data_IF_750792166893
#
_entry.id   IF_750792166893
#
_cell.length_a   1.000
_cell.length_b   1.000
_cell.length_c   1.000
_cell.angle_alpha   90.00
_cell.angle_beta   90.00
_cell.angle_gamma   90.00
#
_symmetry.space_group_name_H-M   'P 1'
#
loop_
_entity.id
_entity.type
_entity.pdbx_description
1 polymer ?
#
# COMPACT_ATOMS: atom_id res chain seq x y z
N UNK A 1 48.87 3.16 -19.24
CA UNK A 1 47.80 2.18 -18.74
C UNK A 1 46.54 2.65 -18.26
N UNK A 2 45.67 2.27 -18.49
CA UNK A 2 43.94 2.63 -17.48
C UNK A 2 43.61 2.41 -15.82
N UNK A 3 43.84 3.45 -15.34
CA UNK A 3 43.01 3.20 -14.04
C UNK A 3 41.87 3.60 -13.62
N UNK A 4 41.38 2.43 -13.67
CA UNK A 4 39.80 2.41 -12.93
C UNK A 4 39.46 2.40 -11.39
N UNK A 5 38.61 3.33 -10.89
CA UNK A 5 37.87 3.23 -9.55
C UNK A 5 36.31 1.93 -9.84
N UNK A 6 36.02 1.84 -9.14
CA UNK A 6 34.51 1.02 -8.41
C UNK A 6 33.40 1.66 -7.60
N UNK A 7 32.80 2.42 -8.23
CA UNK A 7 31.93 3.25 -7.18
C UNK A 7 31.00 2.20 -6.86
N UNK A 8 30.32 2.72 -5.45
CA UNK A 8 28.77 2.25 -5.35
C UNK A 8 27.99 3.10 -5.39
N UNK A 9 26.77 2.45 -6.39
CA UNK A 9 25.56 2.76 -6.88
C UNK A 9 24.30 1.94 -6.60
N UNK A 10 23.52 2.39 -6.62
CA UNK A 10 21.93 1.94 -6.32
C UNK A 10 21.70 2.52 -7.55
N UNK A 11 20.45 1.28 -7.94
CA UNK A 11 19.65 1.07 -9.30
C UNK A 11 18.75 1.07 -8.54
N UNK A 12 17.58 1.55 -8.93
CA UNK A 12 15.68 1.59 -9.09
C UNK A 12 15.73 0.13 -10.02
N UNK A 13 14.68 -0.65 -9.66
CA UNK A 13 13.86 -1.63 -10.31
C UNK A 13 12.46 -1.42 -9.89
N UNK A 14 11.87 -2.13 -11.05
CA UNK A 14 9.94 -2.16 -11.20
C UNK A 14 9.93 -3.16 -11.29
N UNK A 15 9.26 -4.36 -10.89
CA UNK A 15 8.48 -5.47 -11.19
C UNK A 15 7.69 -5.84 -12.11
N UNK A 16 7.17 -6.20 -13.23
CA UNK A 16 6.01 -6.10 -13.64
C UNK A 16 4.85 -6.15 -12.78
N UNK A 17 4.14 -5.54 -13.33
CA UNK A 17 2.72 -5.77 -11.90
C UNK A 17 2.02 -7.41 -11.80
N UNK A 18 1.67 -7.33 -10.93
CA UNK A 18 1.21 -9.00 -10.83
C UNK A 18 -0.57 -8.95 -9.89
N UNK A 19 -1.28 -9.40 -10.21
CA UNK A 19 -2.42 -9.52 -9.78
C UNK A 19 -2.94 -10.54 -8.55
N UNK A 20 -3.50 -10.56 -7.76
CA UNK A 20 -4.11 -11.18 -6.58
C UNK A 20 -5.83 -11.29 -6.62
N UNK A 21 -6.24 -11.93 -6.78
CA UNK A 21 -7.60 -12.37 -5.74
C UNK A 21 -7.80 -12.81 -4.57
N UNK A 22 -8.44 -11.97 -3.78
CA UNK A 22 -8.73 -12.34 -2.42
C UNK A 22 -10.51 -12.65 -2.27
N UNK A 23 -10.77 -13.78 -1.92
CA UNK A 23 -12.51 -13.94 -1.68
C UNK A 23 -12.34 -14.08 0.00
N UNK A 24 -13.29 -13.54 0.62
CA UNK A 24 -13.83 -13.37 2.08
C UNK A 24 -15.64 -13.81 2.12
N UNK A 25 -15.54 -14.98 2.91
CA UNK A 25 -16.98 -15.17 2.62
C UNK A 25 -17.59 -14.62 4.02
N UNK A 26 -18.23 -14.05 4.94
CA UNK A 26 -18.34 -13.81 6.54
C UNK A 26 -19.49 -14.65 7.15
N UNK A 27 -19.22 -15.58 7.77
CA UNK A 27 -19.74 -16.58 8.25
C UNK A 27 -20.81 -16.06 9.49
N UNK A 28 -20.44 -14.77 10.08
CA UNK A 28 -21.15 -14.51 11.13
C UNK A 28 -22.54 -13.12 10.64
N UNK A 29 -22.70 -13.24 9.14
CA UNK A 29 -23.92 -12.77 9.01
C UNK A 29 -24.85 -13.84 8.62
N UNK A 30 -26.02 -13.61 9.23
CA UNK A 30 -27.52 -14.38 8.70
C UNK A 30 -28.36 -13.59 7.23
N UNK A 31 -27.66 -14.11 6.51
CA UNK A 31 -28.42 -13.11 5.03
C UNK A 31 -29.94 -13.40 5.25
N UNK A 32 -30.78 -14.26 5.46
CA UNK A 32 -32.12 -14.53 5.96
C UNK A 32 -32.19 -13.07 6.32
N UNK A 33 -31.45 -12.22 7.27
CA UNK A 33 -31.53 -11.33 7.90
C UNK A 33 -31.37 -9.66 7.48
N UNK A 34 -30.79 -9.92 6.00
CA UNK A 34 -30.22 -8.80 5.36
C UNK A 34 -31.65 -8.43 4.52
N UNK A 35 -32.01 -7.08 4.31
CA UNK A 35 -32.63 -6.52 3.26
C UNK A 35 -31.94 -6.28 1.80
N UNK A 36 -30.73 -5.80 2.12
CA UNK A 36 -29.93 -5.02 1.09
C UNK A 36 -28.62 -4.69 1.90
N UNK A 37 -27.71 -5.01 0.30
CA UNK A 37 -26.37 -4.10 0.25
C UNK A 37 -26.72 -2.83 0.17
N UNK A 38 -26.21 -2.17 0.83
CA UNK A 38 -25.97 -0.64 0.17
C UNK A 38 -24.72 -0.04 -0.10
N UNK A 39 -23.71 -0.58 0.46
CA UNK A 39 -22.09 -0.38 -0.41
C UNK A 39 -21.03 -0.95 0.56
N UNK A 40 -20.68 -1.36 -0.50
CA UNK A 40 -19.15 -2.09 0.34
C UNK A 40 -18.08 -1.27 -0.18
N UNK A 41 -17.20 -1.02 1.19
CA UNK A 41 -15.71 -0.39 0.20
C UNK A 41 -14.49 -1.45 0.93
N UNK A 42 -13.84 -1.05 -0.02
CA UNK A 42 -12.54 -2.33 0.25
C UNK A 42 -11.34 -1.23 0.26
N UNK A 43 -10.73 -1.36 1.02
CA UNK A 43 -9.00 -1.04 1.12
C UNK A 43 -7.71 -1.76 1.43
N UNK A 44 -6.65 -1.64 0.66
CA UNK A 44 -5.65 -3.42 0.80
C UNK A 44 -4.14 -1.91 1.62
N UNK A 45 -3.10 -2.89 1.89
CA UNK A 45 -1.97 -2.88 2.39
C UNK A 45 -1.21 -3.99 2.17
N UNK A 46 -0.03 -3.60 1.97
CA UNK A 46 1.45 -4.61 2.25
C UNK A 46 1.42 -4.57 3.62
N UNK A 47 1.84 -5.24 4.61
CA UNK A 47 2.45 -5.10 5.92
C UNK A 47 3.81 -5.74 5.90
N UNK A 48 4.06 -7.04 5.11
CA UNK A 48 5.04 -7.75 5.20
C UNK A 48 6.04 -7.48 3.60
N UNK A 49 6.92 -7.17 3.26
CA UNK A 49 7.61 -7.45 1.67
C UNK A 49 9.31 -7.72 2.19
N UNK A 50 9.30 -9.21 1.58
CA UNK A 50 10.84 -10.18 1.73
C UNK A 50 11.15 -10.28 0.22
N UNK A 51 12.36 -9.88 -0.40
CA UNK A 51 13.33 -9.79 -1.30
C UNK A 51 13.58 -11.52 -0.85
N UNK A 52 13.51 -11.91 -1.89
CA UNK A 52 14.15 -13.51 -2.46
C UNK A 52 15.14 -13.41 -3.90
N UNK A 53 15.60 -14.54 -4.08
CA UNK A 53 16.22 -14.66 -5.10
C UNK A 53 15.74 -14.73 -6.58
N UNK A 54 15.23 -14.04 -7.38
CA UNK A 54 14.48 -14.06 -8.18
C UNK A 54 12.73 -13.79 -8.27
N UNK A 55 12.49 -13.28 -7.17
CA UNK A 55 10.87 -12.92 -6.64
C UNK A 55 11.10 -12.00 -5.22
N UNK A 56 9.75 -11.16 -4.63
CA UNK A 56 9.32 -10.65 -4.02
C UNK A 56 8.53 -11.60 -3.24
N UNK A 57 8.62 -11.99 -1.70
CA UNK A 57 6.93 -12.56 -1.10
C UNK A 57 6.71 -11.19 -0.02
N UNK A 58 5.43 -10.74 -0.86
CA UNK A 58 4.16 -9.62 -0.31
C UNK A 58 3.35 -10.24 0.70
N UNK A 59 3.55 -9.85 1.79
CA UNK A 59 1.80 -10.52 2.80
C UNK A 59 1.18 -9.28 2.46
N UNK A 60 -0.07 -9.02 3.12
CA UNK A 60 -0.50 -7.84 3.42
C UNK A 60 -2.49 -8.38 3.85
N UNK A 61 -3.03 -7.18 3.74
CA UNK A 61 -4.25 -7.27 4.43
C UNK A 61 -5.50 -6.54 3.51
N UNK A 62 -5.94 -6.74 3.38
CA UNK A 62 -7.54 -6.15 2.51
C UNK A 62 -8.72 -6.43 3.61
N UNK A 63 -8.92 -5.23 4.03
CA UNK A 63 -10.44 -4.41 4.88
C UNK A 63 -11.83 -4.74 3.59
N UNK A 64 -12.80 -5.17 4.22
CA UNK A 64 -13.73 -4.89 3.81
C UNK A 64 -15.20 -4.37 4.61
N UNK A 65 -15.56 -3.11 4.16
CA UNK A 65 -16.68 -2.12 5.11
C UNK A 65 -17.77 -2.62 4.42
N UNK A 66 -18.93 -3.08 4.88
CA UNK A 66 -19.94 -3.13 4.30
C UNK A 66 -21.25 -2.74 5.13
N UNK A 67 -21.82 -1.88 4.51
CA UNK A 67 -23.03 -1.50 5.09
C UNK A 67 -23.94 -2.15 4.33
N UNK A 68 -25.24 -2.51 5.37
CA UNK A 68 -26.25 -2.82 4.64
C UNK A 68 -27.56 -2.38 5.20
N UNK A 69 -28.90 -2.68 4.87
CA UNK A 69 -30.16 -2.48 5.97
C UNK A 69 -30.48 -4.22 6.18
N UNK A 70 -31.25 -4.03 7.33
CA UNK A 70 -31.62 -5.67 7.57
C UNK A 70 -33.06 -5.63 7.69
N UNK A 71 -33.84 -6.53 7.72
CA UNK A 71 -35.16 -6.82 7.37
C UNK A 71 -36.46 -5.61 8.26
N UNK A 72 -35.48 -5.12 9.39
CA UNK A 72 -36.50 -4.28 10.61
C UNK A 72 -35.91 -2.75 9.53
N UNK A 73 -35.26 -2.71 8.55
CA UNK A 73 -34.91 -1.40 7.73
C UNK A 73 -33.86 -0.46 8.64
N UNK A 74 -33.51 -1.04 9.57
CA UNK A 74 -32.25 -0.84 10.53
C UNK A 74 -30.67 -0.72 9.33
N UNK A 75 -29.85 0.44 9.69
CA UNK A 75 -28.79 0.40 9.17
C UNK A 75 -27.77 -0.53 9.59
N UNK A 76 -26.61 -1.28 9.19
CA UNK A 76 -25.90 -1.86 9.50
C UNK A 76 -24.55 -1.81 9.33
N UNK A 77 -23.30 -1.81 9.67
CA UNK A 77 -21.91 -1.64 9.55
C UNK A 77 -20.94 -2.97 10.10
N UNK A 78 -20.21 -3.04 8.94
CA UNK A 78 -19.58 -4.31 9.63
C UNK A 78 -18.24 -4.13 8.97
N UNK A 79 -17.30 -4.50 9.45
CA UNK A 79 -15.52 -4.39 9.14
C UNK A 79 -15.21 -5.73 8.96
N UNK A 80 -14.90 -6.11 7.71
CA UNK A 80 -14.15 -7.86 7.60
C UNK A 80 -12.21 -7.58 7.15
N UNK A 81 -11.64 -8.39 7.69
CA UNK A 81 -10.17 -8.49 7.26
C UNK A 81 -10.03 -9.51 7.22
N UNK A 82 -9.67 -9.93 5.60
CA UNK A 82 -8.57 -10.88 5.09
C UNK A 82 -7.63 -10.84 4.78
N UNK A 83 -6.32 -11.51 4.97
CA UNK A 83 -5.11 -11.98 4.77
C UNK A 83 -4.52 -12.25 3.39
N UNK A 84 -3.65 -11.65 3.00
CA UNK A 84 -3.13 -12.13 1.75
C UNK A 84 -1.54 -12.40 1.40
N UNK A 85 -1.08 -13.40 0.84
CA UNK A 85 0.21 -13.42 0.78
C UNK A 85 0.48 -13.58 -1.18
N UNK A 86 1.32 -12.90 -1.64
CA UNK A 86 1.45 -12.97 -3.46
C UNK A 86 3.01 -13.05 -3.56
N UNK A 87 3.32 -13.63 -4.35
CA UNK A 87 4.71 -14.00 -4.80
C UNK A 87 4.72 -13.13 -6.17
N UNK A 88 5.80 -11.79 -6.50
CA UNK A 88 5.82 -11.46 -7.27
C UNK A 88 7.41 -11.50 -7.91
N UNK A 89 7.36 -12.31 -9.23
CA UNK A 89 8.92 -13.01 -9.65
C UNK A 89 9.17 -11.57 -10.28
N UNK A 90 10.76 -11.42 -10.33
CA UNK A 90 11.39 -10.64 -11.13
C UNK A 90 13.05 -10.62 -10.78
N UNK A 91 13.45 -9.62 -11.00
CA UNK A 91 15.41 -9.50 -11.00
C UNK A 91 15.74 -9.10 -9.60
N UNK A 92 15.21 -9.78 -8.63
CA UNK A 92 15.18 -9.52 -7.17
C UNK A 92 16.79 -10.66 -6.49
N UNK A 93 17.08 -9.98 -5.67
CA UNK A 93 18.07 -10.62 -4.73
C UNK A 93 17.99 -10.56 -3.45
N UNK A 94 18.20 -11.45 -2.85
CA UNK A 94 18.29 -11.56 -0.91
C UNK A 94 18.82 -10.41 -0.44
N UNK A 95 18.19 -9.56 0.47
CA UNK A 95 18.73 -8.54 0.93
C UNK A 95 18.16 -7.30 0.21
N UNK A 96 17.84 -7.40 -0.91
CA UNK A 96 17.13 -5.70 -1.90
C UNK A 96 16.24 -5.17 -1.47
N UNK A 97 16.20 -3.93 -1.23
CA UNK A 97 15.45 -3.40 -0.37
C UNK A 97 13.93 -2.99 -1.38
N UNK A 98 13.32 -3.99 -0.81
CA UNK A 98 11.74 -3.92 -1.92
C UNK A 98 10.65 -3.34 -0.75
N UNK A 99 9.89 -2.87 -1.82
CA UNK A 99 8.54 -2.31 -0.57
C UNK A 99 7.73 -2.58 -1.93
N UNK A 100 6.53 -3.15 -2.12
CA UNK A 100 5.11 -3.40 -2.69
C UNK A 100 3.84 -2.24 -2.32
N UNK A 101 3.50 -1.24 -3.38
CA UNK A 101 2.12 -0.76 -3.77
C UNK A 101 0.79 -1.69 -3.92
N UNK A 102 -0.22 -1.87 -3.37
CA UNK A 102 -1.04 -2.43 -3.39
C UNK A 102 -1.97 -1.55 -4.30
N UNK A 103 -3.10 -1.80 -4.91
CA UNK A 103 -4.18 -0.89 -5.62
C UNK A 103 -4.84 -1.89 -5.82
N UNK A 104 -6.57 -1.83 -5.13
CA UNK A 104 -7.69 -2.65 -6.09
C UNK A 104 -7.88 -2.42 -7.33
N UNK A 105 -8.16 -2.88 -8.24
CA UNK A 105 -8.60 -2.85 -9.51
C UNK A 105 -9.99 -3.12 -10.10
N UNK A 106 -10.51 -4.10 -8.85
CA UNK A 106 -11.76 -4.66 -9.04
C UNK A 106 -12.27 -4.97 -7.36
N UNK A 107 -13.88 -4.51 -7.21
CA UNK A 107 -14.11 -4.97 -6.33
C UNK A 107 -15.64 -5.68 -6.27
N UNK A 108 -16.27 -6.49 -5.56
CA UNK A 108 -17.69 -7.24 -5.78
C UNK A 108 -17.96 -7.55 -4.67
N UNK A 109 -19.44 -8.22 -5.01
CA UNK A 109 -20.16 -8.66 -3.36
C UNK A 109 -21.30 -9.52 -4.18
N UNK A 110 -21.15 -10.35 -3.63
CA UNK A 110 -22.45 -11.53 -4.02
C UNK A 110 -23.49 -11.63 -2.76
N UNK A 111 -24.39 -11.14 -2.81
CA UNK A 111 -25.56 -11.25 -1.66
C UNK A 111 -26.41 -12.41 -2.43
N UNK A 112 -25.93 -13.88 -1.86
CA UNK A 112 -27.35 -14.81 -2.33
C UNK A 112 -27.84 -15.64 -0.61
N UNK A 113 -27.27 -16.93 -1.05
CA UNK A 113 -27.61 -17.36 0.35
C UNK A 113 -26.41 -17.33 1.31
N UNK A 114 -25.38 -16.68 1.00
CA UNK A 114 -24.33 -16.68 1.43
C UNK A 114 -23.96 -15.26 0.54
N UNK A 115 -22.62 -14.34 2.10
CA UNK A 115 -22.12 -13.26 1.25
C UNK A 115 -20.96 -13.49 1.23
N UNK A 116 -20.44 -13.85 -0.26
CA UNK A 116 -19.43 -13.47 -0.59
C UNK A 116 -18.38 -12.14 -1.15
N UNK A 117 -17.07 -11.42 -0.77
CA UNK A 117 -16.40 -10.23 -1.04
C UNK A 117 -15.61 -10.67 -1.42
N UNK A 118 -14.72 -10.01 -2.74
CA UNK A 118 -14.05 -10.05 -3.45
C UNK A 118 -13.21 -8.76 -3.83
N UNK A 119 -11.68 -8.98 -4.10
CA UNK A 119 -11.27 -8.38 -3.94
C UNK A 119 -9.95 -8.51 -5.20
N UNK A 120 -10.10 -7.65 -6.22
CA UNK A 120 -8.53 -8.22 -7.20
C UNK A 120 -7.45 -6.92 -6.83
N UNK A 121 -6.31 -7.73 -6.94
CA UNK A 121 -5.50 -6.79 -6.24
C UNK A 121 -4.29 -6.44 -7.13
N UNK A 122 -4.21 -5.56 -7.73
CA UNK A 122 -2.81 -5.18 -8.30
C UNK A 122 -1.24 -4.87 -7.63
N UNK A 123 -0.35 -5.85 -7.44
CA UNK A 123 0.50 -5.76 -6.49
C UNK A 123 2.00 -5.16 -7.44
N UNK A 124 2.72 -3.71 -6.71
CA UNK A 124 3.73 -2.94 -7.48
C UNK A 124 4.59 -3.13 -6.47
N UNK A 125 5.56 -4.26 -7.31
CA UNK A 125 6.84 -4.38 -6.43
C UNK A 125 7.89 -3.40 -6.74
N UNK A 126 8.64 -2.72 -6.25
CA UNK A 126 9.82 -1.79 -6.43
C UNK A 126 11.37 -2.27 -5.37
N UNK A 127 11.94 -2.20 -6.45
CA UNK A 127 13.32 -2.16 -5.04
C UNK A 127 14.36 -1.49 -5.48
N UNK A 128 15.26 -0.80 -4.65
CA UNK A 128 16.50 -0.51 -4.74
C UNK A 128 17.37 -1.74 -4.73
N UNK A 129 18.33 -2.00 -5.74
CA UNK A 129 19.32 -2.97 -5.73
C UNK A 129 20.73 -2.45 -5.57
N UNK A 130 21.46 -2.26 -5.04
CA UNK A 130 23.25 -2.41 -4.83
C UNK A 130 23.63 -2.26 -6.39
N UNK A 131 24.59 -1.90 -6.66
CA UNK A 131 25.01 -1.32 -8.52
C UNK A 131 26.68 -1.17 -8.26
N UNK A 132 27.42 -1.47 -8.96
CA UNK A 132 29.48 -0.70 -8.66
C UNK A 132 29.22 -0.46 -10.60
N UNK A 133 29.43 0.66 -10.67
CA UNK A 133 30.17 1.48 -11.49
C UNK A 133 31.66 1.52 -11.69
N UNK A 134 32.05 1.03 -12.77
CA UNK A 134 33.82 1.23 -13.13
C UNK A 134 33.76 2.83 -13.28
N UNK A 135 34.56 3.46 -13.11
CA UNK A 135 34.87 4.66 -13.78
C UNK A 135 36.42 4.72 -14.09
N UNK A 136 36.68 5.05 -15.05
CA UNK A 136 37.88 5.71 -15.51
C UNK A 136 38.69 6.82 -14.86
N UNK A 137 39.94 6.70 -14.02
CA UNK A 137 40.08 7.52 -13.52
C UNK A 137 41.62 8.10 -13.66
N UNK A 138 42.06 7.24 -14.64
CA UNK A 138 43.94 8.13 -15.34
C UNK A 138 43.50 7.11 -16.24
N UNK A 139 44.51 7.97 -16.93
CA UNK A 139 45.18 7.22 -18.12
C UNK A 139 46.37 7.85 -18.42
N UNK A 140 47.51 6.61 -18.75
CA UNK A 140 48.82 7.33 -19.25
C UNK A 140 48.81 7.68 -20.75
N UNK A 141 49.70 8.09 -21.19
CA UNK A 141 50.14 8.55 -22.81
C UNK A 141 48.68 8.91 -23.22
N UNK A 142 48.00 9.82 -22.58
CA UNK A 142 46.35 10.14 -23.42
C UNK A 142 46.23 11.39 -22.78
N UNK A 143 45.09 12.69 -23.69
CA UNK A 143 44.70 13.59 -23.28
C UNK A 143 43.10 13.31 -23.06
N UNK A 144 43.21 13.33 -21.42
CA UNK A 144 42.12 12.99 -20.72
C UNK A 144 41.19 14.19 -20.19
N UNK A 145 40.23 14.27 -20.55
CA UNK A 145 38.83 15.29 -20.07
C UNK A 145 38.24 14.42 -18.75
N UNK A 146 38.07 15.09 -17.85
CA UNK A 146 37.85 14.68 -16.80
C UNK A 146 36.22 15.77 -16.53
N UNK A 147 34.73 14.74 -16.04
CA UNK A 147 33.59 15.37 -15.69
C UNK A 147 33.34 14.59 -14.47
N UNK A 148 33.03 15.83 -13.82
CA UNK A 148 32.29 15.37 -12.32
C UNK A 148 31.16 14.96 -13.00
N UNK A 149 30.27 13.60 -12.01
CA UNK A 149 29.44 13.28 -12.24
C UNK A 149 29.18 12.83 -10.41
N UNK A 150 27.45 13.02 -10.43
CA UNK A 150 26.58 12.59 -9.30
C UNK A 150 26.21 11.57 -9.28
N UNK A 151 26.97 10.41 -8.53
CA UNK A 151 26.19 9.14 -8.27
C UNK A 151 24.95 8.85 -7.24
N UNK A 152 23.70 8.68 -7.64
CA UNK A 152 22.36 8.65 -6.42
C UNK A 152 23.19 7.18 -5.68
N UNK A 153 22.86 7.18 -4.35
CA UNK A 153 23.18 5.84 -3.13
C UNK A 153 22.49 6.26 -2.87
N UNK A 154 21.62 4.57 -2.37
CA UNK A 154 20.80 4.69 -1.32
C UNK A 154 21.47 4.94 0.09
N UNK A 155 20.56 5.52 1.19
CA UNK A 155 21.59 5.46 2.29
C UNK A 155 20.58 4.63 3.29
N UNK A 156 18.87 4.35 3.33
CA UNK A 156 18.47 4.04 4.21
C UNK A 156 16.87 4.11 3.82
N UNK A 157 15.89 3.31 4.06
CA UNK A 157 14.95 3.18 4.31
C UNK A 157 14.49 3.03 6.03
N UNK A 158 13.28 4.09 6.76
CA UNK A 158 12.49 3.69 7.51
C UNK A 158 11.07 4.16 7.47
N UNK A 159 10.41 2.86 7.78
CA UNK A 159 9.20 2.82 8.37
C UNK A 159 8.89 3.83 9.91
N UNK A 160 7.86 3.92 9.74
CA UNK A 160 7.18 5.30 11.16
C UNK A 160 6.03 5.05 11.28
N UNK A 161 5.44 4.95 12.48
CA UNK A 161 4.14 4.83 12.39
C UNK A 161 3.69 6.15 13.74
N UNK A 162 2.66 6.58 12.92
CA UNK A 162 2.67 7.79 12.99
C UNK A 162 1.18 8.24 13.91
N UNK A 163 0.91 8.09 15.32
CA UNK A 163 -0.75 8.28 15.91
C UNK A 163 -1.51 9.56 15.23
N UNK A 164 -2.69 9.54 14.90
CA UNK A 164 -2.90 10.56 14.74
C UNK A 164 -4.28 10.55 15.09
N UNK A 165 -5.16 11.82 15.67
CA UNK A 165 -6.04 11.71 16.71
C UNK A 165 -7.08 13.28 16.57
N UNK A 166 -7.97 13.23 16.30
CA UNK A 166 -8.47 14.55 16.11
C UNK A 166 -10.06 14.12 15.85
N UNK A 167 -10.90 15.38 16.83
CA UNK A 167 -11.96 15.34 16.85
C UNK A 167 -12.98 16.53 16.17
N UNK A 168 -13.76 16.02 15.42
CA UNK A 168 -14.77 16.94 14.89
C UNK A 168 -16.23 16.95 14.83
N UNK A 169 -17.04 18.14 15.33
CA UNK A 169 -18.44 18.26 15.83
C UNK A 169 -18.99 18.02 14.31
N UNK A 170 -19.78 16.92 13.77
CA UNK A 170 -20.61 17.34 12.64
C UNK A 170 -22.41 17.93 12.76
N UNK A 171 -22.32 18.46 13.98
CA UNK A 171 -23.54 19.57 14.26
C UNK A 171 -25.10 18.77 14.66
N UNK A 172 -24.58 17.60 14.41
CA UNK A 172 -26.06 16.69 14.39
C UNK A 172 -26.10 15.53 15.61
N UNK A 173 -26.64 14.61 16.14
CA UNK A 173 -26.58 13.81 16.83
C UNK A 173 -26.96 12.23 16.23
N UNK A 174 -25.58 11.92 16.04
CA UNK A 174 -24.90 10.75 15.51
C UNK A 174 -25.19 9.41 16.18
N UNK A 175 -26.56 8.54 15.58
CA UNK A 175 -26.70 7.39 16.48
C UNK A 175 -25.95 6.13 16.25
N UNK A 176 -25.27 6.13 14.92
CA UNK A 176 -24.44 5.08 14.54
C UNK A 176 -23.83 5.42 13.52
N UNK A 177 -22.29 4.89 13.78
CA UNK A 177 -21.57 5.03 12.62
C UNK A 177 -21.13 3.39 11.63
N UNK A 178 -21.23 3.92 10.26
CA UNK A 178 -21.72 2.89 9.25
C UNK A 178 -20.49 2.46 8.88
N UNK A 179 -19.45 3.08 9.06
CA UNK A 179 -17.78 3.03 7.78
C UNK A 179 -17.31 4.37 8.12
N UNK A 180 -15.88 3.82 8.63
CA UNK A 180 -14.73 4.96 8.47
C UNK A 180 -13.74 4.81 7.69
N UNK A 181 -13.23 5.84 7.00
CA UNK A 181 -12.03 5.54 5.67
C UNK A 181 -11.19 6.64 5.64
N UNK A 182 -10.23 7.01 5.63
CA UNK A 182 -8.92 7.38 5.62
C UNK A 182 -7.97 7.37 4.87
N UNK A 183 -7.61 8.77 3.92
CA UNK A 183 -6.61 8.54 2.66
C UNK A 183 -5.33 10.05 3.16
N UNK A 184 -4.54 9.28 3.21
CA UNK A 184 -2.89 10.19 3.30
C UNK A 184 -2.39 10.25 2.42
N UNK A 185 -2.39 11.85 1.88
CA UNK A 185 -1.46 12.05 0.82
C UNK A 185 -0.56 13.27 1.37
N UNK A 186 0.96 12.54 0.69
CA UNK A 186 1.95 13.31 1.04
C UNK A 186 2.06 14.90 0.24
N UNK A 187 2.01 15.98 0.79
CA UNK A 187 1.99 17.07 0.21
C UNK A 187 3.79 17.63 0.18
N UNK A 188 4.54 17.41 0.86
CA UNK A 188 5.84 17.69 0.34
C UNK A 188 6.77 16.86 1.79
N UNK A 189 8.32 16.57 1.17
CA UNK A 189 9.14 16.32 2.21
C UNK A 189 10.52 16.74 1.57
N UNK A 190 11.41 16.53 2.69
CA UNK A 190 12.56 16.93 2.30
C UNK A 190 13.48 16.30 3.24
N UNK A 191 14.76 15.89 3.18
CA UNK A 191 15.97 15.35 3.68
C UNK A 191 16.37 16.14 4.51
N UNK A 192 16.47 16.08 5.50
CA UNK A 192 17.43 17.44 6.33
C UNK A 192 18.69 16.72 7.02
N UNK A 193 19.47 17.44 7.26
CA UNK A 193 21.02 16.59 8.41
C UNK A 193 20.43 15.50 9.41
N UNK A 194 20.83 14.04 9.23
CA UNK A 194 20.78 13.32 9.83
C UNK A 194 18.61 12.50 9.31
N UNK A 195 18.17 13.17 9.02
CA UNK A 195 16.58 12.77 8.99
C UNK A 195 16.13 12.96 7.79
N UNK A 196 14.82 12.94 7.51
CA UNK A 196 13.81 13.41 6.81
C UNK A 196 13.05 13.98 7.28
N UNK A 197 11.98 14.54 6.82
CA UNK A 197 10.55 15.58 7.19
C UNK A 197 9.49 15.12 5.97
N UNK A 198 8.09 15.20 6.58
CA UNK A 198 7.36 15.12 5.84
C UNK A 198 6.22 15.72 6.03
N UNK A 199 5.18 16.01 4.86
CA UNK A 199 3.89 17.08 5.66
C UNK A 199 3.32 16.23 4.98
N UNK A 200 1.90 16.09 5.68
CA UNK A 200 1.08 15.08 5.49
C UNK A 200 -0.20 15.32 4.98
N UNK A 201 -1.55 15.19 4.42
CA UNK A 201 -2.68 15.76 4.53
C UNK A 201 -3.58 14.21 4.76
N UNK A 202 -4.47 13.98 5.65
CA UNK A 202 -5.18 13.16 6.18
C UNK A 202 -6.89 13.69 5.50
N UNK A 203 -7.21 12.74 4.87
CA UNK A 203 -8.95 13.10 4.46
C UNK A 203 -9.61 11.66 5.05
N UNK A 204 -10.71 11.89 6.08
CA UNK A 204 -11.19 11.20 6.48
C UNK A 204 -12.38 11.46 6.04
N UNK A 205 -13.23 10.30 5.93
CA UNK A 205 -14.90 10.37 5.55
C UNK A 205 -15.12 9.05 6.43
N UNK A 206 -16.24 9.72 6.61
CA UNK A 206 -17.32 8.95 7.60
C UNK A 206 -18.95 8.85 7.25
N UNK A 207 -19.34 7.67 7.18
CA UNK A 207 -20.69 7.32 6.98
C UNK A 207 -21.23 7.00 8.16
N UNK A 208 -22.26 7.74 8.12
CA UNK A 208 -23.15 7.08 9.77
C UNK A 208 -25.00 7.67 9.33
N UNK A 209 -25.47 7.26 10.82
CA UNK A 209 -26.97 8.04 10.80
C UNK A 209 -27.19 8.63 11.72
N UNK A 210 -27.70 9.51 10.78
CA UNK A 210 -28.50 10.93 11.75
C UNK A 210 -30.20 10.80 11.87
N UNK A 211 -31.14 10.68 13.11
CA UNK A 211 -32.04 10.87 13.01
C UNK A 211 -32.99 10.15 11.94
N UNK A 212 -32.58 8.20 11.65
CA UNK A 212 -32.75 7.42 11.03
C UNK A 212 -32.57 7.82 9.16
N UNK A 213 -31.55 8.66 8.94
CA UNK A 213 -31.27 8.91 7.88
C UNK A 213 -29.49 8.75 7.92
N UNK A 214 -29.17 8.22 6.38
CA UNK A 214 -27.89 7.71 6.01
C UNK A 214 -27.04 9.19 4.90
#
# INVERSE_FOLDING_TARGET
>A
MFDFEKLSASKFYVAPTSERVVEFSPSDIDMSNVAKVLSVAVDARAISVEAQDGYVQAGGRVNFRLAYLDKDGTPKGVDYNADFTARVDGEFEEGDNAWCDVVISESDVEANDTLTLTAVLELKVSAIKRDEIEVLTGADDCYVTTKEIFVPTYIAQKTVVVPFDDEKNVGGEIESVLGLSATVVPLKSAATEGGATAKLKIYAIATYVESGQI
#
